data_IF_873867949467
#
_entry.id   IF_873867949467
#
_cell.length_a   1.000
_cell.length_b   1.000
_cell.length_c   1.000
_cell.angle_alpha   90.00
_cell.angle_beta   90.00
_cell.angle_gamma   90.00
#
_symmetry.space_group_name_H-M   'P 1'
#
loop_
_entity.id
_entity.type
_entity.pdbx_description
1 polymer ?
#
# COMPACT_ATOMS: atom_id res chain seq x y z
N UNK A 1 -3.99 -8.71 11.89
CA UNK A 1 -4.98 -9.73 12.19
C UNK A 1 -6.13 -9.43 11.32
N UNK A 2 -6.67 -11.03 11.14
CA UNK A 2 -7.50 -11.46 10.41
C UNK A 2 -8.81 -10.42 10.64
N UNK A 3 -8.90 -9.77 12.23
CA UNK A 3 -10.12 -9.02 11.94
C UNK A 3 -9.78 -7.87 11.91
N UNK A 4 -8.83 -7.55 10.80
CA UNK A 4 -8.66 -6.38 10.50
C UNK A 4 -8.79 -5.81 9.31
N UNK A 5 -9.31 -7.31 8.44
CA UNK A 5 -9.48 -7.52 7.20
C UNK A 5 -10.99 -6.85 6.73
N UNK A 6 -11.80 -7.25 7.77
CA UNK A 6 -12.97 -6.37 7.41
C UNK A 6 -13.04 -4.73 7.23
N UNK A 7 -12.58 -4.56 8.14
CA UNK A 7 -12.47 -2.76 8.00
C UNK A 7 -11.16 -2.00 6.84
N UNK A 8 -10.30 -3.21 6.81
CA UNK A 8 -9.53 -2.75 5.71
C UNK A 8 -10.56 -2.68 4.13
N UNK A 9 -11.05 -3.77 3.81
CA UNK A 9 -11.78 -3.87 2.93
C UNK A 9 -13.35 -2.53 2.75
N UNK A 10 -13.30 -2.84 3.81
CA UNK A 10 -14.64 -1.14 4.05
C UNK A 10 -13.49 0.25 3.58
N UNK A 11 -12.54 0.79 4.34
CA UNK A 11 -11.92 1.32 4.01
C UNK A 11 -11.76 1.60 2.94
N UNK A 12 -11.19 0.84 2.19
CA UNK A 12 -10.55 0.56 0.67
C UNK A 12 -11.93 0.46 -0.38
N UNK A 13 -13.11 0.74 -0.21
CA UNK A 13 -14.22 1.10 -0.73
C UNK A 13 -14.23 2.54 -1.75
N UNK A 14 -13.57 3.21 -0.13
CA UNK A 14 -13.43 4.90 -0.45
C UNK A 14 -12.70 4.97 -2.10
N UNK A 15 -11.74 4.49 -1.48
CA UNK A 15 -10.58 4.83 -2.75
C UNK A 15 -10.83 3.99 -4.09
N UNK A 16 -11.53 2.48 -4.03
CA UNK A 16 -11.56 1.91 -5.09
C UNK A 16 -12.88 2.88 -5.88
N UNK A 17 -13.98 3.49 -5.55
CA UNK A 17 -15.06 4.18 -5.82
C UNK A 17 -14.65 5.58 -6.04
N UNK A 18 -13.35 6.27 -5.46
CA UNK A 18 -13.06 7.75 -6.08
C UNK A 18 -11.86 7.82 -7.06
N UNK A 19 -10.49 7.14 -6.49
CA UNK A 19 -9.56 7.06 -6.84
C UNK A 19 -8.31 5.91 -8.01
N UNK A 20 -9.04 4.60 -7.67
CA UNK A 20 -8.35 3.70 -8.49
C UNK A 20 -8.72 3.63 -9.76
N UNK A 21 -10.48 3.53 -10.24
CA UNK A 21 -10.70 2.99 -11.25
C UNK A 21 -11.72 3.37 -12.58
N UNK A 22 -10.72 3.23 -13.46
CA UNK A 22 -11.04 3.37 -14.75
C UNK A 22 -10.85 2.39 -15.50
N UNK A 23 -10.06 1.66 -15.14
CA UNK A 23 -9.09 0.05 -15.78
C UNK A 23 -9.61 -0.94 -15.54
N UNK A 24 -9.80 -1.16 -14.11
CA UNK A 24 -9.60 -2.29 -13.50
C UNK A 24 -11.19 -2.23 -12.28
N UNK A 25 -11.61 -3.66 -12.27
CA UNK A 25 -12.52 -3.89 -11.85
C UNK A 25 -12.87 -4.47 -10.40
N UNK A 26 -12.53 -3.46 -9.74
CA UNK A 26 -12.80 -3.80 -7.78
C UNK A 26 -13.50 -4.82 -7.52
N UNK A 27 -12.77 -5.81 -7.32
CA UNK A 27 -13.96 -7.18 -6.52
C UNK A 27 -13.37 -7.19 -5.52
N UNK A 28 -14.25 -6.99 -3.60
CA UNK A 28 -13.80 -6.56 -2.54
C UNK A 28 -13.80 -8.23 -1.64
N UNK A 29 -14.78 -9.32 -2.87
CA UNK A 29 -14.57 -10.68 -2.41
C UNK A 29 -12.95 -11.02 -2.28
N UNK A 30 -12.58 -10.98 -3.57
CA UNK A 30 -11.17 -11.31 -3.66
C UNK A 30 -10.09 -10.81 -2.60
N UNK A 31 -10.47 -9.54 -2.77
CA UNK A 31 -9.82 -8.07 -2.34
C UNK A 31 -9.25 -8.99 -0.57
N UNK A 32 -10.45 -9.40 -0.09
CA UNK A 32 -10.46 -9.80 1.73
C UNK A 32 -9.82 -11.45 1.62
N UNK A 33 -9.93 -11.62 0.38
CA UNK A 33 -9.26 -12.96 0.78
C UNK A 33 -8.13 -13.24 0.61
N UNK A 34 -7.32 -11.99 -0.27
CA UNK A 34 -6.03 -11.71 -0.67
C UNK A 34 -5.21 -11.13 0.71
N UNK A 35 -6.10 -10.31 1.44
CA UNK A 35 -5.95 -9.61 2.25
C UNK A 35 -5.62 -10.67 3.83
N UNK A 36 -6.60 -11.70 4.23
CA UNK A 36 -6.55 -12.92 4.34
C UNK A 36 -5.14 -13.85 4.60
N UNK A 37 -4.89 -14.15 3.47
CA UNK A 37 -3.77 -14.97 3.09
C UNK A 37 -2.53 -14.13 3.31
N UNK A 38 -2.25 -12.58 3.14
CA UNK A 38 -1.14 -12.03 3.74
C UNK A 38 -1.26 -11.75 5.37
N UNK A 39 -2.03 -11.91 5.81
CA UNK A 39 -2.35 -11.44 7.42
C UNK A 39 -1.81 -12.75 7.54
N UNK A 40 -2.08 -14.72 7.23
CA UNK A 40 -1.45 -15.72 7.53
C UNK A 40 -0.23 -15.98 7.25
N UNK A 41 0.12 -15.56 6.16
CA UNK A 41 1.38 -15.14 5.65
C UNK A 41 2.65 -14.67 6.46
N UNK A 42 2.21 -13.56 6.96
CA UNK A 42 2.94 -12.09 7.96
C UNK A 42 2.94 -12.98 9.44
N UNK A 43 1.81 -13.67 10.09
CA UNK A 43 1.96 -14.08 11.13
C UNK A 43 3.03 -15.41 11.35
N UNK A 44 3.43 -16.36 9.96
CA UNK A 44 3.51 -17.23 9.86
C UNK A 44 5.56 -17.12 9.71
N UNK A 45 5.63 -15.97 8.83
CA UNK A 45 7.04 -15.47 8.43
C UNK A 45 6.85 -14.11 8.62
N UNK A 46 6.79 -13.02 9.54
CA UNK A 46 6.63 -11.81 9.36
C UNK A 46 8.44 -10.70 8.50
N UNK A 47 8.84 -11.67 7.78
CA UNK A 47 9.80 -11.01 6.89
C UNK A 47 9.41 -11.25 5.58
N UNK A 48 8.39 -11.94 5.20
CA UNK A 48 7.94 -12.21 4.00
C UNK A 48 6.93 -11.00 3.43
N UNK A 49 6.06 -10.55 4.75
CA UNK A 49 5.23 -9.39 4.43
C UNK A 49 4.91 -8.87 5.57
N UNK A 50 4.51 -7.63 4.91
CA UNK A 50 4.38 -6.70 5.75
C UNK A 50 2.85 -5.73 5.67
N UNK A 51 1.72 -6.34 6.44
CA UNK A 51 0.35 -5.46 6.12
C UNK A 51 0.43 -4.71 7.91
N UNK A 52 0.34 -3.49 7.44
CA UNK A 52 0.25 -2.70 8.65
C UNK A 52 -0.87 -1.61 8.60
N UNK A 53 -1.50 -1.58 9.71
CA UNK A 53 -2.81 -0.87 10.03
C UNK A 53 -2.33 0.33 11.35
N UNK A 54 -3.28 1.73 10.81
CA UNK A 54 -3.02 2.60 12.24
C UNK A 54 -4.37 2.48 12.34
N UNK A 55 -5.53 2.70 13.73
CA UNK A 55 -6.09 2.87 14.26
C UNK A 55 -6.00 4.28 15.42
N UNK A 56 -7.15 4.90 15.43
CA UNK A 56 -7.70 5.91 16.51
C UNK A 56 -7.41 4.62 17.97
N UNK A 57 -7.03 5.85 18.94
CA UNK A 57 -6.47 5.47 20.17
C UNK A 57 -7.86 5.10 20.85
N UNK A 58 -8.65 6.28 20.40
CA UNK A 58 -10.32 6.60 21.60
C UNK A 58 -11.02 5.37 20.63
N UNK A 59 -11.29 5.59 19.47
CA UNK A 59 -12.52 4.94 19.01
C UNK A 59 -11.95 3.46 18.41
N UNK A 60 -11.30 3.22 18.23
CA UNK A 60 -10.59 2.38 17.33
C UNK A 60 -10.83 2.39 16.09
N UNK A 61 -11.09 3.26 15.66
CA UNK A 61 -11.35 3.01 14.11
C UNK A 61 -10.22 3.16 13.45
N UNK A 62 -10.15 2.44 12.06
CA UNK A 62 -9.50 2.30 11.27
C UNK A 62 -9.04 3.54 10.33
N UNK A 63 -8.16 4.58 10.44
CA UNK A 63 -7.41 5.50 10.28
C UNK A 63 -6.66 5.02 8.86
N UNK A 64 -5.78 4.16 8.56
CA UNK A 64 -5.00 3.88 7.51
C UNK A 64 -4.66 2.35 7.43
N UNK A 65 -4.23 1.67 6.45
CA UNK A 65 -3.42 0.84 6.20
C UNK A 65 -2.51 0.65 4.95
N UNK A 66 -1.27 -0.31 5.30
CA UNK A 66 -0.49 -0.41 3.76
C UNK A 66 -0.03 -1.96 4.00
N UNK A 67 0.46 -2.13 2.79
CA UNK A 67 0.75 -3.86 2.56
C UNK A 67 2.06 -3.34 1.88
N UNK A 68 3.12 -3.97 2.12
CA UNK A 68 4.48 -4.23 1.75
C UNK A 68 4.80 -5.70 1.30
N UNK A 69 5.12 -6.51 0.61
CA UNK A 69 5.95 -8.08 0.37
C UNK A 69 7.51 -7.50 -0.39
N UNK A 70 7.77 -9.19 -0.09
CA UNK A 70 9.47 -9.29 -1.11
C UNK A 70 9.64 -10.29 -2.10
N UNK A 71 10.72 -10.00 -2.42
CA UNK A 71 10.87 -11.09 -3.63
C UNK A 71 10.12 -10.18 -4.90
N UNK A 72 10.38 -9.02 -5.26
CA UNK A 72 10.57 -8.31 -6.66
C UNK A 72 11.65 -8.50 -7.19
N UNK A 73 11.66 -8.84 -8.16
CA UNK A 73 13.04 -8.97 -9.32
C UNK A 73 12.87 -8.38 -10.86
N UNK A 74 14.10 -7.98 -11.24
CA UNK A 74 13.80 -7.94 -12.82
C UNK A 74 14.80 -9.16 -13.39
N UNK A 75 14.21 -9.02 -14.95
CA UNK A 75 14.52 -9.90 -15.17
C UNK A 75 16.29 -9.67 -15.97
N UNK A 76 16.70 -8.82 -15.78
CA UNK A 76 18.51 -8.52 -15.79
C UNK A 76 19.20 -8.31 -14.68
N UNK A 77 18.14 -7.91 -13.35
CA UNK A 77 18.83 -7.90 -12.20
C UNK A 77 18.86 -9.28 -11.27
N UNK A 78 19.46 -9.40 -9.95
CA UNK A 78 19.59 -10.40 -8.88
C UNK A 78 19.25 -9.11 -7.17
N UNK A 79 19.24 -8.09 -7.96
CA UNK A 79 19.15 -7.18 -6.76
C UNK A 79 17.10 -7.03 -6.29
N UNK A 80 16.94 -8.08 -5.16
CA UNK A 80 15.68 -8.06 -4.45
C UNK A 80 15.26 -6.52 -4.00
N UNK A 81 13.96 -6.44 -4.49
CA UNK A 81 12.95 -5.09 -4.12
C UNK A 81 12.02 -5.62 -3.48
N UNK A 82 11.28 -4.49 -2.17
CA UNK A 82 10.19 -4.79 -2.10
C UNK A 82 9.10 -4.18 -2.57
N UNK A 83 8.12 -4.39 -2.48
CA UNK A 83 6.79 -3.95 -3.84
C UNK A 83 5.82 -3.52 -2.53
N UNK A 84 5.45 -2.35 -2.81
CA UNK A 84 4.19 -1.79 -1.95
C UNK A 84 3.33 -1.97 -2.84
N UNK A 85 2.11 -2.62 -2.18
CA UNK A 85 0.99 -3.38 -2.80
C UNK A 85 -0.01 -1.84 -3.12
N UNK A 86 -0.08 -1.72 -1.58
CA UNK A 86 -1.13 -0.74 -1.43
C UNK A 86 -0.81 0.34 0.13
N UNK A 87 -1.60 1.98 0.17
CA UNK A 87 -1.04 2.66 0.83
C UNK A 87 -2.79 3.47 1.11
N UNK A 88 -3.75 3.25 1.92
CA UNK A 88 -4.27 4.47 2.22
C UNK A 88 -4.96 4.74 2.92
N UNK A 89 -5.14 5.58 3.25
CA UNK A 89 -5.89 6.79 4.38
C UNK A 89 -7.14 7.38 4.47
N UNK A 90 -7.38 7.03 5.41
CA UNK A 90 -8.75 7.64 5.55
C UNK A 90 -9.05 9.18 4.48
N UNK A 91 -9.92 9.45 4.02
CA UNK A 91 -10.18 10.48 2.96
C UNK A 91 -11.12 11.51 3.46
N UNK A 92 -11.89 10.91 4.54
CA UNK A 92 -12.62 11.84 5.68
C UNK A 92 -11.60 12.63 6.24
N UNK A 93 -10.45 12.30 6.99
CA UNK A 93 -9.72 12.80 7.88
C UNK A 93 -9.17 14.50 7.19
N UNK A 94 -8.38 15.43 7.86
CA UNK A 94 -7.81 16.69 7.08
C UNK A 94 -6.39 16.05 6.81
N UNK A 95 -6.25 17.13 6.02
CA UNK A 95 -5.02 16.91 5.02
C UNK A 95 -3.83 16.60 5.23
N UNK A 96 -3.80 17.17 6.68
CA UNK A 96 -2.64 17.27 7.81
C UNK A 96 -2.35 15.82 8.30
N UNK A 97 -3.44 15.08 8.66
CA UNK A 97 -3.69 14.26 9.19
C UNK A 97 -3.38 13.11 8.22
N UNK A 98 -4.28 12.92 7.01
CA UNK A 98 -3.78 12.39 5.80
C UNK A 98 -2.02 12.15 5.57
N UNK A 99 -1.45 13.58 5.64
CA UNK A 99 -0.11 13.50 5.31
C UNK A 99 0.68 12.46 6.39
N UNK A 100 0.41 13.13 7.05
CA UNK A 100 0.87 12.46 8.73
C UNK A 100 1.26 10.79 8.53
N UNK A 101 0.24 10.23 8.26
CA UNK A 101 0.11 9.07 8.33
C UNK A 101 0.83 8.64 7.01
N UNK A 102 0.20 8.79 5.94
CA UNK A 102 1.29 8.51 4.88
C UNK A 102 2.65 8.31 5.32
N UNK A 103 3.18 9.38 5.86
CA UNK A 103 4.85 9.93 6.11
C UNK A 103 5.08 8.46 7.20
N UNK A 104 4.45 8.32 8.16
CA UNK A 104 4.47 7.06 9.10
C UNK A 104 4.09 6.07 8.42
N UNK A 105 3.77 5.52 7.43
CA UNK A 105 3.63 4.50 6.74
C UNK A 105 4.52 3.78 5.89
N UNK A 106 5.10 5.00 4.84
CA UNK A 106 6.20 4.80 4.14
C UNK A 106 7.32 4.73 5.16
N UNK A 107 7.56 5.75 6.38
CA UNK A 107 8.78 4.88 7.18
C UNK A 107 8.61 3.49 7.60
N UNK A 108 7.30 2.88 8.07
CA UNK A 108 7.43 1.74 8.38
C UNK A 108 7.57 0.87 7.59
N UNK A 109 7.26 0.93 6.36
CA UNK A 109 7.60 0.14 5.08
C UNK A 109 9.12 -0.24 4.71
N UNK A 110 9.86 1.34 5.06
CA UNK A 110 11.10 1.60 5.28
C UNK A 110 12.33 0.76 5.91
N UNK A 111 11.88 0.60 7.32
CA UNK A 111 12.13 0.40 8.57
C UNK A 111 12.45 -1.22 8.55
N UNK A 112 11.13 -1.72 7.84
CA UNK A 112 10.82 -3.29 7.73
C UNK A 112 11.48 -3.85 6.34
N UNK A 113 12.24 -3.02 5.51
CA UNK A 113 12.91 -3.36 4.56
C UNK A 113 14.32 -3.56 4.75
N UNK A 114 14.92 -2.21 5.84
CA UNK A 114 16.34 -2.92 6.16
C UNK A 114 16.16 -3.90 7.39
N UNK A 115 15.15 -4.10 8.33
CA UNK A 115 15.14 -5.21 9.23
C UNK A 115 15.26 -6.58 8.56
N UNK A 116 14.71 -6.74 6.96
CA UNK A 116 14.90 -7.94 5.88
C UNK A 116 16.07 -7.93 5.10
N UNK A 117 16.61 -6.95 5.27
CA UNK A 117 17.45 -6.47 4.90
C UNK A 117 17.66 -6.74 3.35
N UNK A 118 16.21 -6.02 2.10
CA UNK A 118 15.80 -5.58 1.21
C UNK A 118 16.70 -4.41 0.68
N UNK A 119 17.08 -4.27 -0.35
CA UNK A 119 17.91 -3.22 -0.73
C UNK A 119 17.44 -2.36 -1.47
N UNK A 120 16.17 -2.26 -2.17
CA UNK A 120 15.20 -1.78 -2.82
C UNK A 120 13.92 -1.68 -2.36
N UNK A 121 13.13 -0.62 -2.01
CA UNK A 121 11.65 -0.61 -2.04
C UNK A 121 11.11 0.21 -2.94
N UNK A 122 10.27 -0.30 -3.85
CA UNK A 122 9.59 -0.17 -4.94
C UNK A 122 7.95 0.60 -4.40
N UNK A 123 7.70 1.68 -5.00
CA UNK A 123 6.48 2.23 -4.84
C UNK A 123 5.85 2.73 -5.53
N UNK A 124 4.46 2.45 -6.09
CA UNK A 124 4.03 2.84 -7.47
C UNK A 124 2.33 3.53 -6.92
N UNK A 125 1.83 4.49 -7.96
CA UNK A 125 0.60 5.25 -7.72
C UNK A 125 0.10 4.88 -8.99
N UNK A 126 -1.37 4.52 -8.55
CA UNK A 126 -2.04 4.14 -10.04
C UNK A 126 -3.49 5.03 -10.06
N UNK A 127 -3.38 6.16 -9.15
CA UNK A 127 -4.61 7.05 -9.17
C UNK A 127 -4.52 8.02 -10.34
N UNK A 128 -5.33 8.96 -10.68
CA UNK A 128 -5.41 10.05 -11.80
C UNK A 128 -4.15 11.25 -11.57
N UNK A 129 -4.76 11.45 -9.78
CA UNK A 129 -3.75 12.16 -9.33
C UNK A 129 -2.73 11.94 -8.86
N UNK A 130 -1.80 11.85 -9.11
CA UNK A 130 -0.59 11.30 -8.01
C UNK A 130 0.56 12.33 -7.59
N UNK A 131 0.14 13.52 -8.01
CA UNK A 131 1.41 14.40 -7.89
C UNK A 131 1.81 14.56 -6.39
N UNK A 132 0.31 15.00 -6.01
CA UNK A 132 0.53 15.03 -4.34
C UNK A 132 1.42 14.18 -3.37
N UNK A 133 0.63 12.71 -3.85
CA UNK A 133 1.67 11.25 -3.34
C UNK A 133 3.13 10.96 -3.57
N UNK A 134 2.85 11.45 -4.74
CA UNK A 134 4.88 11.64 -5.19
C UNK A 134 5.87 12.15 -4.78
N UNK A 135 5.20 13.70 -4.31
CA UNK A 135 5.66 14.67 -3.60
C UNK A 135 5.94 14.12 -1.94
N UNK A 136 4.90 13.11 -1.84
CA UNK A 136 5.44 12.87 -0.59
C UNK A 136 6.73 11.54 -0.34
N UNK A 137 6.78 11.59 -1.45
CA UNK A 137 7.34 9.91 -1.71
C UNK A 137 9.21 10.82 -1.70
N UNK A 138 9.44 11.85 -2.45
CA UNK A 138 10.25 12.61 -2.15
C UNK A 138 10.67 13.14 -1.38
N UNK A 139 10.11 13.64 -0.30
CA UNK A 139 10.16 14.09 1.08
C UNK A 139 10.67 12.71 1.93
N UNK A 140 10.38 11.40 1.38
CA UNK A 140 10.29 10.44 2.35
C UNK A 140 11.74 9.97 1.97
N UNK A 141 12.48 10.84 0.92
CA UNK A 141 13.98 10.07 -0.10
C UNK A 141 13.92 8.95 -1.07
N UNK A 142 12.57 9.03 -1.71
CA UNK A 142 12.37 8.22 -2.84
C UNK A 142 12.97 9.10 -3.87
N UNK A 143 13.36 8.28 -5.27
CA UNK A 143 13.94 8.77 -6.25
C UNK A 143 12.78 8.42 -6.75
N UNK A 144 11.48 9.36 -7.73
CA UNK A 144 10.73 9.01 -7.86
C UNK A 144 11.37 9.12 -10.19
N UNK A 145 10.56 8.06 -10.75
CA UNK A 145 10.78 7.65 -11.78
C UNK A 145 9.77 6.73 -12.60
N UNK A 146 9.65 7.06 -13.92
CA UNK A 146 9.14 6.44 -14.74
C UNK A 146 8.04 6.51 -15.00
N UNK A 147 6.93 6.31 -15.61
CA UNK A 147 5.66 6.33 -15.77
C UNK A 147 5.02 4.94 -16.23
N UNK A 148 3.63 5.28 -15.52
CA UNK A 148 2.58 3.48 -15.88
C UNK A 148 1.38 4.24 -16.74
N UNK A 149 1.42 3.79 -18.08
CA UNK A 149 0.58 3.90 -18.90
C UNK A 149 -0.84 2.78 -18.83
N UNK A 150 -1.87 3.03 -19.19
CA UNK A 150 -3.31 1.75 -19.50
C UNK A 150 -3.86 2.23 -20.87
N UNK A 151 -4.02 1.27 -21.66
CA UNK A 151 -5.23 0.88 -22.36
C UNK A 151 -5.97 -0.33 -21.98
N UNK A 152 -7.63 -0.07 -22.47
CA UNK A 152 -8.29 -0.72 -22.89
C UNK A 152 -8.33 -1.80 -24.05
N UNK A 153 -8.07 -3.04 -23.67
CA UNK A 153 -8.66 -3.54 -25.11
C UNK A 153 -9.72 -4.08 -25.39
N UNK A 154 -10.17 -3.44 -27.05
CA UNK A 154 -11.16 -3.66 -27.55
C UNK A 154 -11.40 -4.73 -27.71
N UNK A 155 -12.67 -5.88 -27.53
CA UNK A 155 -12.79 -7.16 -27.50
C UNK A 155 -13.51 -7.46 -28.27
#
# INVERSE_FOLDING_TARGET
TLGDVTDIVALAQQQFQTEIDQFLVPDPALYARNLSLAVIRQTHNPLAENLTVARDRETNQLLSYGWVDRGGYTEYSATEFGEAKFAHVDLTLSDRQRVTLLAQLLHQWYLWCQICQIPVLVSTSIRSDQSAFMRLHERAGFDVRGSIAYIRIEQ
#
